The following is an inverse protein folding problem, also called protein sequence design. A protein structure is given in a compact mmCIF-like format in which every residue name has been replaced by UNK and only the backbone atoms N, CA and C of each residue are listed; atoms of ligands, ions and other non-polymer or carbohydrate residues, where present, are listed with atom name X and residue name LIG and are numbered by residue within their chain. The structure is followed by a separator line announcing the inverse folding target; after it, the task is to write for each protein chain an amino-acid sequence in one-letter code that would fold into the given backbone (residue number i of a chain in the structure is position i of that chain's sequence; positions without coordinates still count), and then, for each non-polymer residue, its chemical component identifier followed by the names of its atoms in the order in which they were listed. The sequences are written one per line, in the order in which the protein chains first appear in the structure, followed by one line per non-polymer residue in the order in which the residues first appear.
data_IF_030074318995
#
_entry.id   IF_030074318995
#
_cell.length_a   1.000
_cell.length_b   1.000
_cell.length_c   1.000
_cell.angle_alpha   90.00
_cell.angle_beta   90.00
_cell.angle_gamma   90.00
#
_symmetry.space_group_name_H-M   'P 1'
#
loop_
_entity.id
_entity.type
_entity.pdbx_description
1 polymer ?
#
# COMPACT_ATOMS: atom_id res chain seq x y z
N UNK A 1 -7.12 -14.50 12.83
CA UNK A 1 -7.23 -13.35 13.73
C UNK A 1 -8.57 -12.19 12.90
N UNK A 2 -9.10 -11.62 14.07
CA UNK A 2 -10.30 -10.80 13.75
C UNK A 2 -9.63 -9.57 12.61
N UNK A 3 -10.41 -9.50 11.19
CA UNK A 3 -9.64 -8.40 10.33
C UNK A 3 -9.91 -6.87 10.74
N UNK A 4 -10.54 -6.80 12.05
CA UNK A 4 -10.81 -5.26 12.18
C UNK A 4 -9.66 -4.60 12.90
N UNK A 5 -8.48 -5.68 13.37
CA UNK A 5 -7.53 -4.69 13.45
C UNK A 5 -6.45 -5.00 12.74
N UNK A 6 -6.37 -5.29 11.58
CA UNK A 6 -5.25 -5.50 10.75
C UNK A 6 -5.57 -4.43 9.64
N UNK A 7 -6.55 -3.99 9.51
CA UNK A 7 -6.99 -2.92 8.23
C UNK A 7 -7.22 -1.69 8.61
N UNK A 8 -6.65 -0.55 8.09
CA UNK A 8 -7.14 1.26 8.87
C UNK A 8 -7.37 1.76 7.66
N UNK A 9 -8.05 2.54 8.09
CA UNK A 9 -8.24 3.59 6.86
C UNK A 9 -7.10 4.80 6.77
N UNK A 10 -7.34 5.12 5.44
CA UNK A 10 -5.90 6.11 5.07
C UNK A 10 -6.43 6.97 3.75
N UNK A 11 -5.91 8.29 3.88
CA UNK A 11 -6.40 9.42 3.20
C UNK A 11 -5.40 9.03 1.70
N UNK A 12 -5.83 8.84 0.39
CA UNK A 12 -4.99 8.71 -0.82
C UNK A 12 -5.93 10.05 -1.42
N UNK A 13 -5.51 10.00 -2.47
CA UNK A 13 -5.29 11.03 -3.65
C UNK A 13 -7.08 10.51 -3.97
N UNK A 14 -8.22 9.53 -4.28
CA UNK A 14 -9.44 9.47 -4.61
C UNK A 14 -10.25 8.83 -3.30
N UNK A 15 -9.79 9.82 -2.36
CA UNK A 15 -10.63 9.56 -0.87
C UNK A 15 -10.25 8.87 0.58
N UNK A 16 -10.64 8.52 1.10
CA UNK A 16 -11.01 7.05 2.06
C UNK A 16 -10.32 6.30 2.00
N UNK A 17 -8.98 5.51 1.49
CA UNK A 17 -8.73 3.77 1.33
C UNK A 17 -8.56 2.78 2.22
N UNK A 18 -8.68 1.53 2.61
CA UNK A 18 -8.74 0.61 3.46
C UNK A 18 -7.03 0.18 3.19
N UNK A 19 -6.52 -0.15 3.63
CA UNK A 19 -4.58 0.03 4.16
C UNK A 19 -4.44 -1.41 4.99
N UNK A 20 -3.61 -2.51 4.45
CA UNK A 20 -3.25 -3.19 5.39
C UNK A 20 -1.49 -3.11 4.93
N UNK A 21 -0.45 -3.22 6.28
CA UNK A 21 0.82 -2.99 6.89
C UNK A 21 1.16 -1.22 6.16
N UNK A 22 0.30 -0.72 6.07
CA UNK A 22 0.81 0.90 5.59
C UNK A 22 1.20 1.76 7.10
N UNK A 23 2.58 2.77 7.09
CA UNK A 23 2.61 2.95 8.21
C UNK A 23 3.55 4.94 7.55
N UNK A 24 3.19 4.68 6.45
CA UNK A 24 3.28 5.94 6.14
C UNK A 24 4.93 7.28 5.89
N UNK A 25 4.71 8.28 5.37
CA UNK A 25 5.46 8.99 5.94
C UNK A 25 5.15 10.44 6.39
N UNK A 26 4.62 10.16 7.85
CA UNK A 26 4.32 11.32 8.13
C UNK A 26 4.28 11.00 10.04
N UNK A 27 4.33 12.17 10.99
CA UNK A 27 4.33 12.78 12.08
C UNK A 27 3.03 12.48 13.06
N UNK A 28 2.51 12.14 11.76
CA UNK A 28 0.88 11.91 12.67
C UNK A 28 0.29 10.36 12.64
N UNK A 29 0.82 9.52 12.01
CA UNK A 29 0.63 8.23 11.98
C UNK A 29 1.86 7.37 12.86
N UNK A 30 2.64 7.90 13.37
CA UNK A 30 3.80 7.96 14.64
C UNK A 30 3.08 8.41 15.74
N UNK A 31 2.08 9.00 15.44
CA UNK A 31 1.36 9.33 17.10
C UNK A 31 0.00 8.19 17.14
N UNK A 32 -0.21 7.68 16.32
CA UNK A 32 -1.59 6.70 16.62
C UNK A 32 -0.34 4.59 16.35
N UNK A 33 0.17 4.71 16.07
CA UNK A 33 1.33 3.18 15.77
C UNK A 33 2.40 3.41 16.84
N UNK A 34 2.48 3.35 17.93
CA UNK A 34 3.39 2.42 19.33
C UNK A 34 4.60 2.24 18.30
N UNK A 35 5.38 2.84 18.27
CA UNK A 35 7.03 2.15 17.57
C UNK A 35 7.49 1.24 17.87
N UNK A 36 6.93 1.15 19.07
CA UNK A 36 7.28 -0.79 19.87
C UNK A 36 6.63 -1.69 19.45
N UNK A 37 4.86 -1.63 18.49
CA UNK A 37 4.09 -2.33 18.32
C UNK A 37 3.69 -2.11 17.16
N UNK A 38 4.47 -2.25 16.18
CA UNK A 38 3.84 -2.33 14.69
C UNK A 38 4.27 -3.62 14.81
N UNK A 39 3.02 -4.34 14.84
CA UNK A 39 2.39 -6.08 14.35
C UNK A 39 2.50 -5.94 13.13
N UNK A 40 3.72 -5.88 12.09
CA UNK A 40 4.12 -6.38 10.53
C UNK A 40 3.88 -7.79 10.58
N UNK A 41 3.10 -7.71 9.60
CA UNK A 41 2.64 -9.27 9.43
C UNK A 41 2.83 -9.84 7.72
N UNK A 42 3.75 -10.55 8.22
CA UNK A 42 4.84 -10.88 6.66
C UNK A 42 4.26 -12.56 6.26
N UNK A 43 4.39 -12.53 5.21
CA UNK A 43 4.48 -14.14 4.80
C UNK A 43 5.97 -14.93 5.00
N UNK A 44 6.27 -15.90 5.36
CA UNK A 44 7.31 -16.94 5.25
C UNK A 44 7.58 -17.44 4.14
N UNK A 45 6.23 -17.86 3.20
CA UNK A 45 6.00 -18.64 2.07
C UNK A 45 5.47 -18.06 1.13
N UNK A 46 6.09 -18.37 0.02
CA UNK A 46 5.78 -17.69 -1.19
C UNK A 46 4.69 -18.77 -1.69
N UNK A 47 3.46 -18.98 -1.12
CA UNK A 47 2.01 -19.50 -1.46
C UNK A 47 1.06 -19.41 -0.86
N UNK A 48 0.21 -18.63 -2.23
CA UNK A 48 -1.64 -18.38 -1.86
C UNK A 48 -2.20 -18.78 -0.58
N UNK A 49 -2.17 -19.68 -0.16
CA UNK A 49 -2.17 -20.17 1.40
C UNK A 49 -1.70 -19.23 2.45
N UNK A 50 -0.92 -18.61 2.03
CA UNK A 50 -0.11 -18.48 3.17
C UNK A 50 0.29 -16.56 2.85
N UNK A 51 -0.60 -16.19 1.73
CA UNK A 51 -0.93 -14.83 1.73
C UNK A 51 -1.93 -13.71 2.05
N UNK A 52 -2.43 -13.12 2.02
CA UNK A 52 -3.32 -12.02 2.03
C UNK A 52 -4.37 -12.23 1.17
N UNK A 53 -6.00 -13.19 2.20
CA UNK A 53 -6.84 -13.17 1.28
C UNK A 53 -7.80 -12.50 2.06
N UNK A 54 -8.78 -11.49 0.76
CA UNK A 54 -9.97 -10.56 1.55
C UNK A 54 -11.15 -11.05 0.85
N UNK A 55 -12.13 -10.89 1.02
CA UNK A 55 -13.33 -10.91 0.79
C UNK A 55 -14.15 -9.63 0.97
N UNK A 56 -14.51 -8.96 0.28
CA UNK A 56 -14.89 -7.58 0.45
C UNK A 56 -16.53 -7.47 -0.41
N UNK A 57 -17.34 -6.76 0.80
CA UNK A 57 -18.45 -6.10 -0.03
C UNK A 57 -18.10 -4.67 -0.75
N UNK A 58 -18.64 -4.94 -2.03
CA UNK A 58 -18.60 -3.16 -2.35
C UNK A 58 -20.14 -2.88 -2.02
N UNK A 59 -21.39 -3.11 -1.20
CA UNK A 59 -22.25 -2.51 -1.06
C UNK A 59 -22.91 -1.46 -2.22
N UNK A 60 -23.47 -2.28 -3.28
CA UNK A 60 -23.46 -1.72 -4.81
C UNK A 60 -24.92 -0.50 -4.88
N UNK A 61 -25.48 -0.76 -3.81
CA UNK A 61 -26.34 0.14 -3.22
C UNK A 61 -26.14 1.60 -2.99
N UNK A 62 -24.96 1.57 -2.26
CA UNK A 62 -24.51 3.02 -1.47
C UNK A 62 -23.79 3.50 -2.79
N UNK A 63 -23.22 2.99 -4.23
CA UNK A 63 -22.86 4.29 -4.87
C UNK A 63 -23.30 5.32 -5.71
N UNK A 64 -23.25 6.28 -4.79
CA UNK A 64 -24.07 7.88 -5.77
C UNK A 64 -23.35 8.51 -6.48
N UNK A 65 -22.52 8.27 -6.84
CA UNK A 65 -21.41 9.15 -8.02
C UNK A 65 -21.45 8.26 -9.58
N UNK A 66 -22.33 9.40 -10.33
CA UNK A 66 -22.33 9.09 -11.11
C UNK A 66 -20.72 9.07 -11.92
N UNK A 67 -19.72 9.79 -11.26
CA UNK A 67 -18.51 9.72 -11.94
C UNK A 67 -17.53 8.19 -12.95
N UNK A 68 -18.09 7.17 -11.95
CA UNK A 68 -17.52 6.09 -12.37
C UNK A 68 -18.63 5.39 -12.68
N UNK A 69 -18.36 4.85 -14.17
CA UNK A 69 -19.91 3.92 -14.70
C UNK A 69 -19.70 2.39 -14.67
N UNK A 70 -19.14 2.15 -13.49
CA UNK A 70 -18.97 1.13 -12.96
C UNK A 70 -18.65 0.54 -11.37
N UNK A 71 -19.25 -0.70 -10.86
CA UNK A 71 -19.03 -0.92 -9.29
C UNK A 71 -18.11 -1.96 -9.26
N UNK A 72 -16.69 -1.37 -8.43
CA UNK A 72 -16.03 -2.54 -8.26
C UNK A 72 -15.24 -1.84 -7.28
N UNK A 73 -14.09 -2.09 -6.97
CA UNK A 73 -13.07 -1.75 -6.15
C UNK A 73 -11.25 -1.60 -7.08
N UNK A 74 -10.55 -0.43 -6.40
CA UNK A 74 -9.74 -0.17 -7.13
C UNK A 74 -8.51 -0.68 -5.94
N UNK A 75 -7.34 -1.80 -6.23
CA UNK A 75 -6.33 -2.30 -5.22
C UNK A 75 -5.09 -1.87 -5.64
N UNK A 76 -4.42 -1.34 -4.75
CA UNK A 76 -2.78 -0.97 -4.91
C UNK A 76 -1.47 -2.06 -4.17
N UNK A 77 -0.69 -2.55 -4.66
CA UNK A 77 0.25 -2.54 -4.07
C UNK A 77 1.45 -2.64 -4.27
N UNK A 78 2.14 -1.36 -2.97
CA UNK A 78 3.42 -0.88 -2.98
C UNK A 78 4.03 -1.05 -1.27
N UNK A 79 5.27 0.20 -1.38
CA UNK A 79 6.03 -0.21 -0.03
C UNK A 79 4.78 0.29 0.91
N UNK A 80 5.08 0.12 2.19
CA UNK A 80 4.20 0.51 3.36
C UNK A 80 4.63 1.67 3.82
N UNK A 81 5.47 2.17 3.34
CA UNK A 81 6.36 3.77 3.71
C UNK A 81 5.92 4.63 2.93
N UNK A 82 5.46 4.37 1.21
CA UNK A 82 4.90 4.89 0.44
C UNK A 82 4.10 5.81 0.45
N UNK A 83 3.44 7.07 0.10
CA UNK A 83 2.06 7.73 -0.02
C UNK A 83 1.34 6.83 -1.10
N UNK A 84 0.41 5.89 -0.64
CA UNK A 84 -0.24 5.43 -2.09
C UNK A 84 -1.28 6.68 -2.81
N UNK A 85 -0.69 6.22 -3.86
CA UNK A 85 -1.13 7.39 -5.17
C UNK A 85 -1.81 5.73 -6.01
N UNK A 86 -3.16 5.89 -5.94
CA UNK A 86 -4.27 4.94 -6.52
C UNK A 86 -4.15 5.32 -8.12
N UNK A 87 -2.91 6.63 -8.90
CA UNK A 87 -3.34 6.92 -10.27
C UNK A 87 -2.02 6.23 -11.17
N UNK A 88 -0.78 5.64 -10.02
CA UNK A 88 0.14 5.13 -10.46
C UNK A 88 0.48 3.71 -10.92
N UNK A 89 -0.25 2.76 -9.85
CA UNK A 89 -0.30 1.05 -9.82
C UNK A 89 -1.54 0.40 -9.69
N UNK A 90 -2.52 1.06 -9.47
CA UNK A 90 -3.48 0.43 -9.02
C UNK A 90 -4.36 -0.23 -10.42
N UNK A 91 -4.78 -1.54 -9.74
CA UNK A 91 -5.46 -2.45 -10.45
C UNK A 91 -7.27 -2.64 -10.25
N UNK A 92 -7.71 -2.66 -11.05
CA UNK A 92 -9.61 -2.08 -10.99
C UNK A 92 -9.97 -3.49 -11.10
N UNK A 93 -10.67 -3.98 -9.84
CA UNK A 93 -11.69 -5.38 -9.89
C UNK A 93 -12.99 -4.73 -10.05
N UNK A 94 -13.29 -5.37 -10.92
CA UNK A 94 -15.15 -5.72 -10.92
C UNK A 94 -15.93 -6.58 -10.08
N UNK A 95 -17.13 -6.39 -9.74
CA UNK A 95 -17.98 -7.06 -9.42
C UNK A 95 -18.14 -8.67 -9.53
N UNK A 96 -18.33 -9.63 -8.67
CA UNK A 96 -18.32 -10.86 -8.83
C UNK A 96 -16.80 -11.32 -9.55
N UNK A 97 -15.58 -11.03 -9.82
CA UNK A 97 -14.68 -11.11 -9.80
C UNK A 97 -13.46 -11.31 -9.24
N UNK A 98 -12.38 -12.74 -9.12
CA UNK A 98 -11.57 -13.04 -8.64
C UNK A 98 -9.96 -12.23 -8.56
N UNK A 99 -9.51 -11.38 -8.03
CA UNK A 99 -8.27 -10.46 -8.49
C UNK A 99 -7.24 -11.74 -7.58
N UNK A 100 -6.47 -11.87 -8.26
CA UNK A 100 -4.89 -12.87 -7.86
C UNK A 100 -3.70 -12.12 -8.27
N UNK A 101 -3.75 -11.49 -7.14
CA UNK A 101 -1.91 -10.66 -7.57
C UNK A 101 -0.63 -11.35 -6.40
N UNK A 102 0.07 -11.87 -7.55
CA UNK A 102 1.28 -12.34 -7.38
C UNK A 102 2.53 -11.20 -7.10
N UNK A 103 3.00 -11.02 -6.04
CA UNK A 103 3.91 -10.09 -5.79
C UNK A 103 5.77 -10.56 -5.67
N UNK A 104 6.28 -9.86 -6.94
CA UNK A 104 7.36 -10.08 -7.00
C UNK A 104 8.27 -8.92 -6.65
N UNK A 105 8.89 -8.53 -5.60
CA UNK A 105 9.63 -7.39 -4.98
C UNK A 105 11.51 -7.28 -5.47
N UNK A 106 11.18 -5.92 -6.36
CA UNK A 106 12.38 -5.66 -6.84
C UNK A 106 12.90 -4.42 -6.13
N UNK A 107 13.93 -4.66 -5.23
CA UNK A 107 14.60 -3.88 -4.45
C UNK A 107 16.17 -2.84 -4.95
N UNK A 108 15.92 -2.12 -5.03
CA UNK A 108 17.25 -1.24 -5.93
C UNK A 108 18.00 -0.65 -4.35
N UNK A 109 18.98 -0.88 -4.01
CA UNK A 109 20.19 -0.51 -3.28
C UNK A 109 21.31 0.60 -3.95
N UNK A 110 21.53 1.71 -3.25
CA UNK A 110 23.03 2.37 -3.85
C UNK A 110 23.83 2.11 -3.18
N UNK A 111 24.93 1.76 -3.87
CA UNK A 111 26.15 1.73 -3.45
C UNK A 111 27.08 2.74 -2.00
N UNK A 112 27.82 2.45 -1.37
CA UNK A 112 27.80 3.44 -0.51
C UNK A 112 28.91 4.56 -1.08
N UNK A 113 29.94 4.12 -2.13
CA UNK A 113 30.89 4.78 -2.92
C UNK A 113 30.28 6.01 -3.31
N UNK A 114 29.00 5.55 -3.88
CA UNK A 114 28.19 6.57 -4.49
C UNK A 114 28.03 8.30 -3.35
N UNK A 115 28.18 8.12 -2.19
CA UNK A 115 28.35 9.33 -1.38
C UNK A 115 29.41 10.19 -1.85
N UNK A 116 30.46 9.62 -2.59
CA UNK A 116 31.44 10.40 -3.03
C UNK A 116 31.34 11.33 -4.13
N UNK A 117 29.77 10.89 -4.75
CA UNK A 117 29.55 11.91 -5.91
C UNK A 117 29.08 13.36 -5.37
N UNK A 118 29.21 14.30 -5.78
CA UNK A 118 28.32 15.43 -5.01
C UNK A 118 27.24 14.94 -5.55
N UNK A 119 26.46 15.36 -5.23
CA UNK A 119 24.78 15.37 -5.16
C UNK A 119 24.46 15.99 -6.72
N UNK A 120 24.70 16.99 -6.98
CA UNK A 120 24.32 17.80 -8.33
C UNK A 120 24.58 16.72 -9.33
N UNK A 121 25.58 16.11 -9.32
CA UNK A 121 26.21 15.30 -10.43
C UNK A 121 25.42 13.91 -9.89
N UNK A 122 25.16 13.47 -9.10
CA UNK A 122 24.11 12.24 -8.76
C UNK A 122 22.89 12.09 -9.25
N UNK A 123 22.26 13.46 -8.53
CA UNK A 123 20.66 13.69 -9.16
C UNK A 123 20.00 13.43 -8.46
N UNK A 124 20.20 12.45 -7.26
CA UNK A 124 19.55 12.05 -6.25
C UNK A 124 20.18 12.36 -4.75
N UNK A 125 19.22 12.32 -3.04
CA UNK A 125 20.42 12.71 -2.48
C UNK A 125 20.03 10.99 -1.37
N UNK A 126 20.82 10.62 -0.49
CA UNK A 126 20.62 10.07 0.37
C UNK A 126 19.60 10.39 1.67
N UNK A 127 19.10 9.15 2.25
CA UNK A 127 18.17 10.06 3.40
C UNK A 127 18.14 11.03 4.61
N UNK A 128 19.89 10.46 4.86
CA UNK A 128 20.98 10.98 5.98
C UNK A 128 21.68 12.21 5.41
N UNK A 129 21.24 12.89 4.20
CA UNK A 129 21.88 14.24 3.73
C UNK A 129 20.48 15.21 3.64
#
# INVERSE_FOLDING_TARGET
MPCQHIIHSVKTNQGYCCSFNYYGTGSAVKQIVDPYNLDYTYSTLPDPLFGLRLLLDVEKNQYVSSIKPFHGLNVLVQDGSDYPDMHLSSSTLQMSEELRISVTPNIYTSTPNLREVDPERRGCLFGDE
#
